data_IF_001309961413
#
_entry.id   IF_001309961413
#
_cell.length_a   1.000
_cell.length_b   1.000
_cell.length_c   1.000
_cell.angle_alpha   90.00
_cell.angle_beta   90.00
_cell.angle_gamma   90.00
#
_symmetry.space_group_name_H-M   'P 1'
#
loop_
_entity.id
_entity.type
_entity.pdbx_description
1 polymer ?
#
# COMPACT_ATOMS: atom_id res chain seq x y z
N UNK A 1 -6.11 8.30 25.38
CA UNK A 1 -5.55 7.84 24.29
C UNK A 1 -4.26 8.16 23.65
N UNK A 2 -3.14 8.75 24.65
CA UNK A 2 -2.56 9.03 24.35
C UNK A 2 -0.93 7.68 24.03
N UNK A 3 -1.39 6.25 24.26
CA UNK A 3 -0.68 5.36 23.86
C UNK A 3 -1.65 4.19 23.30
N UNK A 4 -2.36 4.63 22.52
CA UNK A 4 -2.97 3.95 21.54
C UNK A 4 -2.06 4.12 20.25
N UNK A 5 -1.66 3.00 19.45
CA UNK A 5 -1.17 2.66 18.53
C UNK A 5 -2.23 1.44 17.35
N UNK A 6 -2.15 1.70 16.20
CA UNK A 6 -2.43 0.32 15.53
C UNK A 6 -1.34 -0.32 14.67
N UNK A 7 -1.51 -1.78 14.15
CA UNK A 7 -0.63 -2.38 13.56
C UNK A 7 -1.48 -3.40 12.62
N UNK A 8 -1.50 -3.03 11.50
CA UNK A 8 -1.83 -4.22 10.51
C UNK A 8 -0.80 -4.89 9.96
N UNK A 9 -0.97 -5.96 9.44
CA UNK A 9 0.13 -7.07 8.88
C UNK A 9 -0.85 -7.62 8.21
N UNK A 10 0.16 -7.71 6.52
CA UNK A 10 -0.55 -8.00 5.56
C UNK A 10 0.41 -9.50 5.46
N UNK A 11 -0.25 -10.94 4.79
CA UNK A 11 0.93 -12.03 4.26
C UNK A 11 -0.09 -12.40 2.83
N UNK A 12 0.86 -12.36 1.86
CA UNK A 12 0.75 -12.40 0.44
C UNK A 12 1.46 -13.49 0.44
N UNK A 13 0.50 -14.29 -0.73
CA UNK A 13 1.16 -15.63 -1.43
C UNK A 13 0.77 -15.17 -2.88
N UNK A 14 1.66 -15.80 -3.53
CA UNK A 14 1.52 -15.67 -4.57
C UNK A 14 2.99 -16.06 -5.61
N UNK A 15 2.87 -15.97 -6.31
CA UNK A 15 4.08 -16.28 -8.05
C UNK A 15 5.08 -15.59 -8.44
N UNK A 16 6.45 -16.43 -8.30
CA UNK A 16 7.68 -15.35 -8.80
C UNK A 16 7.54 -15.08 -10.46
N UNK A 17 6.98 -16.03 -11.08
CA UNK A 17 6.70 -15.51 -12.66
C UNK A 17 5.63 -15.15 -12.91
N UNK A 18 5.54 -13.68 -13.63
CA UNK A 18 4.64 -13.14 -14.35
C UNK A 18 4.14 -13.35 -15.33
N UNK A 19 2.73 -13.29 -15.57
CA UNK A 19 2.33 -14.00 -16.81
C UNK A 19 2.11 -13.45 -17.92
N UNK A 20 2.55 -13.73 -19.09
CA UNK A 20 2.21 -13.29 -20.30
C UNK A 20 1.24 -12.42 -20.39
N UNK A 21 0.11 -12.89 -20.50
CA UNK A 21 -1.37 -12.52 -20.86
C UNK A 21 -2.27 -12.36 -19.37
N UNK A 22 -3.02 -11.68 -19.56
CA UNK A 22 -3.85 -10.96 -18.68
C UNK A 22 -5.13 -12.08 -18.12
N UNK A 23 -5.27 -12.92 -19.72
CA UNK A 23 -6.38 -14.02 -19.68
C UNK A 23 -5.76 -15.45 -18.92
N UNK A 24 -4.33 -15.69 -18.72
CA UNK A 24 -3.19 -16.66 -18.45
C UNK A 24 -4.08 -16.96 -17.04
N UNK A 25 -3.99 -17.78 -16.53
CA UNK A 25 -3.82 -18.33 -15.31
C UNK A 25 -2.40 -18.71 -14.83
N UNK A 26 -2.01 -19.03 -13.50
CA UNK A 26 -1.22 -19.78 -12.94
C UNK A 26 -1.92 -21.14 -12.13
N UNK A 27 -1.05 -22.36 -12.87
CA UNK A 27 -1.51 -23.73 -13.12
C UNK A 27 -0.57 -24.38 -11.54
N UNK A 28 0.39 -23.73 -11.31
CA UNK A 28 1.30 -23.98 -10.09
C UNK A 28 1.03 -23.37 -8.72
N UNK A 29 1.32 -24.14 -7.30
CA UNK A 29 1.08 -23.45 -5.87
C UNK A 29 1.90 -22.10 -6.16
N UNK A 30 1.15 -21.36 -5.36
CA UNK A 30 2.34 -20.02 -5.05
C UNK A 30 3.62 -20.79 -4.68
N UNK A 31 4.85 -19.53 -5.34
CA UNK A 31 5.82 -20.22 -4.77
C UNK A 31 6.07 -18.97 -3.92
N UNK A 32 5.78 -17.34 -3.85
CA UNK A 32 6.67 -16.86 -2.83
C UNK A 32 5.33 -16.33 -1.92
N UNK A 33 5.96 -15.72 -1.33
CA UNK A 33 4.71 -14.88 0.02
C UNK A 33 5.94 -13.57 0.63
N UNK A 34 4.45 -12.88 0.74
CA UNK A 34 5.32 -10.94 1.86
C UNK A 34 4.59 -11.10 2.73
N UNK A 35 5.47 -10.97 3.68
CA UNK A 35 4.62 -9.96 4.73
C UNK A 35 5.04 -8.45 5.14
N UNK A 36 4.17 -7.81 5.02
CA UNK A 36 4.05 -6.23 5.00
C UNK A 36 3.57 -5.77 6.45
N UNK A 37 4.25 -4.68 6.67
CA UNK A 37 3.28 -4.41 8.10
C UNK A 37 2.99 -2.68 7.82
N UNK A 38 2.08 -2.34 8.51
CA UNK A 38 1.56 -0.37 8.91
C UNK A 38 1.50 -0.19 9.67
N UNK A 39 1.95 0.77 10.94
CA UNK A 39 1.84 0.62 11.78
C UNK A 39 1.64 2.39 11.75
N UNK A 40 1.03 3.04 13.01
CA UNK A 40 0.49 4.33 13.10
C UNK A 40 -0.04 4.71 14.27
N UNK A 41 -0.21 5.78 14.77
CA UNK A 41 -0.70 6.04 15.80
C UNK A 41 -2.44 6.44 15.93
N UNK A 42 -2.55 6.25 17.20
CA UNK A 42 -4.26 5.83 16.93
C UNK A 42 -5.07 5.98 16.27
N UNK A 43 -5.59 5.25 15.49
CA UNK A 43 -6.41 5.21 14.32
C UNK A 43 -7.86 6.23 13.96
N UNK A 44 -8.48 6.16 14.87
CA UNK A 44 -9.95 6.99 14.73
C UNK A 44 -9.55 8.44 14.88
N UNK A 45 -9.02 9.12 15.70
CA UNK A 45 -8.49 10.64 15.56
C UNK A 45 -7.44 11.15 15.01
N UNK A 46 -6.36 10.36 14.98
CA UNK A 46 -5.17 11.17 14.60
C UNK A 46 -4.50 10.46 13.26
N UNK A 47 -4.29 9.11 13.35
CA UNK A 47 -3.89 8.64 11.38
C UNK A 47 -5.17 8.63 11.11
N UNK A 48 -6.09 8.59 10.95
CA UNK A 48 -7.44 8.46 9.88
C UNK A 48 -7.22 10.63 9.42
N UNK A 49 -7.35 11.15 10.40
CA UNK A 49 -6.79 12.25 9.77
C UNK A 49 -5.47 12.44 9.09
N UNK A 50 -4.60 12.41 9.76
CA UNK A 50 -3.10 12.37 8.85
C UNK A 50 -3.27 11.25 7.60
N UNK A 51 -3.92 10.48 7.17
CA UNK A 51 -4.27 9.85 5.97
C UNK A 51 -5.01 10.55 5.06
N UNK A 52 -6.09 11.12 5.10
CA UNK A 52 -7.15 12.07 4.94
C UNK A 52 -6.79 13.05 4.24
N UNK A 53 -5.88 14.04 5.19
CA UNK A 53 -5.03 15.38 4.99
C UNK A 53 -4.09 14.96 3.78
N UNK A 54 -3.33 14.00 4.12
CA UNK A 54 -2.33 13.74 3.00
C UNK A 54 -2.54 13.40 1.68
N UNK A 55 -3.97 12.51 1.71
CA UNK A 55 -4.00 12.12 0.68
C UNK A 55 -4.94 13.51 -0.34
N UNK A 56 -5.64 14.53 0.33
CA UNK A 56 -5.78 15.75 0.05
C UNK A 56 -4.97 16.49 -0.38
N UNK A 57 -3.52 16.38 0.21
CA UNK A 57 -2.28 17.21 -0.90
C UNK A 57 -1.87 16.80 -1.71
N UNK A 58 -1.54 15.41 -1.90
CA UNK A 58 -1.56 14.99 -2.79
C UNK A 58 -2.40 15.07 -4.19
N UNK A 59 -3.44 15.23 -4.23
CA UNK A 59 -4.58 15.32 -5.00
C UNK A 59 -4.42 16.54 -5.26
N UNK A 60 -4.22 17.46 -4.99
CA UNK A 60 -3.83 19.02 -5.13
C UNK A 60 -2.30 19.41 -6.13
N UNK A 61 -1.35 18.91 -5.23
CA UNK A 61 -0.37 19.35 -5.22
C UNK A 61 0.57 18.01 -6.35
N UNK A 62 0.38 16.93 -6.39
CA UNK A 62 0.81 15.99 -7.40
C UNK A 62 -0.54 15.29 -8.49
N UNK A 63 -1.80 16.29 -9.29
CA UNK A 63 -2.51 15.52 -10.15
C UNK A 63 -2.18 15.15 -11.75
N UNK A 64 -0.46 15.46 -11.88
CA UNK A 64 0.08 15.20 -13.30
C UNK A 64 0.63 13.24 -12.98
N UNK A 65 0.48 13.21 -11.83
CA UNK A 65 1.31 11.56 -11.36
C UNK A 65 -0.28 10.53 -11.24
N UNK A 66 -1.56 11.16 -11.04
CA UNK A 66 -2.50 10.13 -11.33
C UNK A 66 -2.99 9.94 -12.13
N UNK A 67 -3.03 8.85 -12.36
CA UNK A 67 -3.02 7.52 -14.06
C UNK A 67 -4.75 7.93 -15.10
N UNK A 68 -5.63 8.01 -13.73
CA UNK A 68 -7.14 8.73 -14.22
C UNK A 68 -7.64 9.79 -13.63
N UNK A 69 -7.86 10.97 -14.60
CA UNK A 69 -8.30 12.29 -14.55
C UNK A 69 -9.23 11.99 -14.19
N UNK A 70 -10.57 11.69 -14.17
CA UNK A 70 -11.87 11.34 -14.24
C UNK A 70 -12.36 10.20 -14.27
N UNK A 71 -13.65 9.74 -13.26
CA UNK A 71 -14.30 8.88 -12.96
C UNK A 71 -13.80 8.27 -11.66
N UNK A 72 -14.28 7.06 -10.93
CA UNK A 72 -14.39 6.45 -10.00
C UNK A 72 -12.95 5.76 -9.75
N UNK A 73 -11.72 6.07 -8.99
CA UNK A 73 -10.55 4.61 -8.77
C UNK A 73 -10.08 4.48 -7.19
N UNK A 74 -9.72 3.61 -7.16
CA UNK A 74 -9.24 2.42 -5.98
C UNK A 74 -8.17 3.73 -5.66
N UNK A 75 -7.64 4.07 -4.04
CA UNK A 75 -6.96 4.46 -3.66
C UNK A 75 -5.25 3.95 -4.13
N UNK A 76 -5.25 2.46 -4.02
CA UNK A 76 -3.98 2.28 -4.81
C UNK A 76 -3.41 2.37 -6.11
N UNK A 77 -4.39 2.24 -6.76
CA UNK A 77 -4.23 3.44 -8.44
C UNK A 77 -4.04 4.76 -8.40
N UNK A 78 -4.91 5.29 -7.90
CA UNK A 78 -4.64 6.57 -7.55
C UNK A 78 -3.41 6.88 -6.98
N UNK A 79 -2.85 6.76 -6.00
CA UNK A 79 -1.94 7.27 -5.86
C UNK A 79 -0.41 6.18 -5.89
N UNK A 80 -0.35 5.28 -7.10
CA UNK A 80 0.59 4.68 -6.84
C UNK A 80 1.70 5.36 -7.49
N UNK A 81 1.70 5.99 -7.90
CA UNK A 81 2.85 7.05 -8.54
C UNK A 81 2.88 8.64 -7.93
N UNK A 82 2.80 8.90 -6.64
CA UNK A 82 2.33 9.96 -5.97
C UNK A 82 3.51 9.70 -5.36
N UNK A 83 3.90 10.45 -4.08
CA UNK A 83 4.57 10.54 -2.83
C UNK A 83 3.71 10.42 -1.61
N UNK A 84 2.68 9.81 -1.98
CA UNK A 84 2.18 9.31 -0.41
C UNK A 84 2.39 8.61 0.76
N UNK A 85 2.86 7.67 0.17
CA UNK A 85 3.90 6.49 1.18
C UNK A 85 5.25 7.63 1.49
N UNK A 86 5.87 8.89 1.01
CA UNK A 86 6.86 8.68 1.39
C UNK A 86 6.38 10.03 2.83
N UNK A 87 4.84 10.69 2.15
CA UNK A 87 4.48 11.86 3.36
C UNK A 87 3.81 10.94 4.28
N UNK A 88 3.39 9.89 4.47
CA UNK A 88 2.61 8.90 5.57
C UNK A 88 3.53 8.65 6.47
N UNK A 89 5.19 8.17 5.94
CA UNK A 89 5.97 7.69 6.87
C UNK A 89 6.71 9.31 7.26
N UNK A 90 6.59 9.92 7.05
CA UNK A 90 7.03 11.40 7.41
C UNK A 90 5.84 12.18 8.38
N UNK A 91 4.81 11.53 8.37
CA UNK A 91 3.84 11.64 9.61
C UNK A 91 3.60 11.10 10.63
N UNK A 92 4.38 9.93 10.70
CA UNK A 92 4.11 8.64 11.75
C UNK A 92 3.65 7.38 11.44
N UNK A 93 3.00 7.65 10.35
CA UNK A 93 2.14 6.15 9.69
C UNK A 93 3.11 5.14 8.41
N UNK A 94 3.71 4.12 9.34
CA UNK A 94 5.20 3.62 8.49
C UNK A 94 4.47 2.13 7.92
N UNK A 95 5.56 2.16 6.44
CA UNK A 95 4.69 1.07 5.90
C UNK A 95 6.18 0.07 5.85
N UNK A 96 6.14 -0.97 6.06
CA UNK A 96 7.34 -1.56 5.96
C UNK A 96 6.89 -3.08 5.36
N UNK A 97 7.96 -3.72 4.62
CA UNK A 97 8.00 -5.46 4.23
C UNK A 97 8.96 -5.86 5.28
N UNK A 98 8.75 -6.71 5.56
CA UNK A 98 9.41 -7.11 6.97
C UNK A 98 9.97 -8.84 6.69
N UNK A 99 9.48 -9.46 5.43
CA UNK A 99 9.78 -10.86 4.35
C UNK A 99 9.12 -10.77 3.31
N UNK A 100 10.20 -11.12 2.45
CA UNK A 100 10.24 -11.75 1.18
C UNK A 100 10.61 -12.62 0.82
N UNK A 101 9.64 -14.00 0.66
CA UNK A 101 10.26 -15.16 0.47
C UNK A 101 9.87 -16.04 -0.82
N UNK A 102 11.03 -16.19 -1.62
CA UNK A 102 10.42 -16.83 -2.66
C UNK A 102 11.22 -18.12 -2.61
N UNK A 103 10.25 -18.96 -2.29
CA UNK A 103 10.12 -21.00 -2.46
C UNK A 103 10.97 -21.30 -4.15
N UNK A 104 12.05 -21.60 -4.22
CA UNK A 104 12.64 -22.52 -5.00
C UNK A 104 12.29 -23.59 -5.30
N UNK A 105 11.76 -24.43 -3.82
CA UNK A 105 11.58 -25.74 -3.40
C UNK A 105 10.13 -26.38 -4.06
#
# INVERSE_FOLDING_TARGET
>A
MKNVTFKMQFIGKGWSNKLADVNEQHVSKPDSSIITRITGPEPGYISTSKIVTNCALVLLSERDKIPVKVGVITPGVAFSKTSLFNRLNSDGITFETLTKLNSNL
#
